data_IF_915476050705
#
_entry.id   IF_915476050705
#
_cell.length_a   1.000
_cell.length_b   1.000
_cell.length_c   1.000
_cell.angle_alpha   90.00
_cell.angle_beta   90.00
_cell.angle_gamma   90.00
#
_symmetry.space_group_name_H-M   'P 1'
#
loop_
_entity.id
_entity.type
_entity.pdbx_description
1 polymer ?
#
# COMPACT_ATOMS: atom_id res chain seq x y z
N UNK A 1 -6.20 -18.73 0.98
CA UNK A 1 -5.10 -18.09 -0.15
C UNK A 1 -5.30 -17.00 1.57
N UNK A 2 -4.30 -16.04 1.41
CA UNK A 2 -3.09 -15.37 3.03
C UNK A 2 -3.56 -13.91 1.94
N UNK A 3 -3.71 -12.96 3.06
CA UNK A 3 -3.40 -11.73 3.09
C UNK A 3 -1.50 -11.63 2.66
N UNK A 4 -1.69 -10.24 1.70
CA UNK A 4 0.14 -10.18 1.29
C UNK A 4 0.46 -9.03 2.30
N UNK A 5 1.57 -9.32 2.43
CA UNK A 5 2.80 -8.52 3.70
C UNK A 5 2.93 -7.11 2.85
N UNK A 6 2.75 -5.71 3.87
CA UNK A 6 2.55 -4.71 3.09
C UNK A 6 3.80 -4.41 3.12
N UNK A 7 4.28 -3.27 1.74
CA UNK A 7 4.93 -2.12 2.40
C UNK A 7 5.40 -1.45 3.65
N UNK A 8 6.04 -1.18 5.00
CA UNK A 8 5.83 -0.08 5.73
C UNK A 8 5.85 1.09 5.73
N UNK A 9 5.34 2.03 6.02
CA UNK A 9 5.80 3.70 6.02
C UNK A 9 6.06 4.45 7.44
N UNK A 10 7.36 4.88 7.64
CA UNK A 10 7.29 5.49 9.10
C UNK A 10 7.08 7.22 8.62
N UNK A 11 5.68 7.73 8.78
CA UNK A 11 5.54 9.00 9.25
C UNK A 11 5.49 9.44 10.54
N UNK A 12 6.42 10.51 10.29
CA UNK A 12 6.30 11.10 11.75
C UNK A 12 6.32 10.27 13.73
N UNK A 13 7.46 9.14 13.14
CA UNK A 13 7.25 8.45 14.31
C UNK A 13 6.54 7.02 14.01
N UNK A 14 5.02 7.24 13.56
CA UNK A 14 4.38 6.33 13.94
C UNK A 14 4.32 5.19 12.13
N UNK A 15 4.14 4.24 12.30
CA UNK A 15 4.12 3.26 11.43
C UNK A 15 2.85 2.95 10.60
N UNK A 16 2.63 2.85 9.36
CA UNK A 16 1.35 2.67 8.54
C UNK A 16 1.83 1.69 7.24
N UNK A 17 0.66 1.06 6.82
CA UNK A 17 0.60 0.01 5.59
C UNK A 17 0.84 0.62 4.42
N UNK A 18 1.73 0.54 3.18
CA UNK A 18 1.29 0.75 2.12
C UNK A 18 -0.26 -0.41 1.50
N UNK A 19 -1.18 1.51 1.68
CA UNK A 19 -2.30 0.39 0.82
C UNK A 19 -3.11 1.03 -0.68
N UNK A 20 -1.94 1.74 -1.21
CA UNK A 20 -2.29 1.99 -2.87
C UNK A 20 -1.22 2.88 -3.12
N UNK A 21 -0.86 2.87 -4.28
CA UNK A 21 0.22 3.55 -4.77
C UNK A 21 -0.04 3.96 -6.95
N UNK A 22 0.34 4.74 -6.82
CA UNK A 22 0.06 5.79 -8.17
C UNK A 22 1.70 6.48 -8.56
N UNK A 23 2.21 6.01 -9.18
CA UNK A 23 3.40 6.55 -9.65
C UNK A 23 4.70 5.50 -10.18
N UNK A 24 5.95 6.08 -9.90
CA UNK A 24 7.09 4.98 -10.32
C UNK A 24 8.13 5.66 -8.93
N UNK A 25 9.01 5.11 -9.25
CA UNK A 25 10.46 5.15 -8.77
C UNK A 25 10.49 4.78 -7.07
N UNK A 26 9.37 3.63 -6.82
CA UNK A 26 10.00 2.98 -5.53
C UNK A 26 10.35 1.97 -5.70
N UNK A 27 11.37 1.12 -4.93
CA UNK A 27 12.32 0.01 -4.46
C UNK A 27 12.03 -0.73 -5.26
N UNK A 28 12.78 -1.45 -6.39
CA UNK A 28 12.78 -2.68 -6.53
C UNK A 28 14.31 -3.34 -6.23
N UNK A 29 14.22 -4.67 -5.26
CA UNK A 29 15.44 -5.19 -5.64
C UNK A 29 16.28 -5.54 -6.81
N UNK A 30 15.50 -5.80 -7.84
CA UNK A 30 15.93 -6.06 -9.71
C UNK A 30 17.22 -5.60 -9.56
N UNK A 31 16.65 -4.09 -9.62
CA UNK A 31 17.77 -2.33 -10.05
C UNK A 31 19.29 -2.71 -9.42
N UNK A 32 19.16 -3.41 -8.00
CA UNK A 32 20.54 -3.69 -7.11
C UNK A 32 20.58 -4.93 -7.50
N UNK A 33 20.22 -5.46 -8.43
CA UNK A 33 21.11 -7.02 -9.02
C UNK A 33 20.50 -8.28 -7.98
N UNK A 34 19.72 -7.76 -7.03
CA UNK A 34 19.32 -8.74 -5.73
C UNK A 34 17.56 -9.47 -6.42
N UNK A 35 17.81 -11.32 -6.83
CA UNK A 35 17.20 -11.53 -7.06
C UNK A 35 15.81 -12.24 -6.13
N UNK A 36 15.25 -12.06 -6.32
CA UNK A 36 13.84 -12.50 -5.39
C UNK A 36 13.07 -13.61 -5.65
N UNK A 37 12.40 -14.51 -4.73
CA UNK A 37 11.93 -15.66 -4.63
C UNK A 37 10.94 -15.82 -4.19
N UNK A 38 9.43 -15.69 -4.31
CA UNK A 38 8.78 -15.93 -3.13
C UNK A 38 8.01 -16.90 -3.01
N UNK A 39 8.40 -17.75 -1.55
CA UNK A 39 8.18 -18.77 -0.97
C UNK A 39 7.17 -18.88 0.09
N UNK A 40 6.00 -17.98 -0.04
CA UNK A 40 5.16 -17.93 0.88
C UNK A 40 3.93 -17.14 0.39
N UNK A 41 2.65 -17.73 0.29
CA UNK A 41 1.71 -17.25 0.02
C UNK A 41 1.31 -15.84 0.47
N UNK A 42 1.95 -15.61 1.34
CA UNK A 42 1.74 -14.27 2.18
C UNK A 42 3.04 -13.39 1.17
N UNK A 43 3.48 -13.64 0.71
CA UNK A 43 4.73 -12.64 -0.16
C UNK A 43 4.83 -13.07 -1.32
N UNK A 44 4.00 -13.21 -2.03
CA UNK A 44 4.64 -13.44 -3.20
C UNK A 44 5.58 -12.94 -4.36
N UNK A 45 5.52 -11.65 -4.28
CA UNK A 45 6.44 -10.90 -4.57
C UNK A 45 7.86 -11.34 -4.08
N UNK A 46 8.44 -11.75 -2.90
CA UNK A 46 9.06 -12.38 -2.52
C UNK A 46 10.25 -11.09 -1.38
N UNK A 47 9.85 -10.25 -1.56
CA UNK A 47 10.33 -9.27 -0.60
C UNK A 47 9.47 -8.18 0.15
N UNK A 48 9.92 -7.20 1.50
CA UNK A 48 8.81 -6.13 1.60
C UNK A 48 9.99 -5.05 2.05
N UNK A 49 9.59 -3.97 1.97
CA UNK A 49 10.35 -2.46 1.94
C UNK A 49 9.68 -2.28 3.47
N UNK A 50 10.39 -1.62 4.25
CA UNK A 50 10.28 -0.46 4.99
C UNK A 50 11.20 1.34 4.60
N UNK A 51 10.20 2.08 4.63
CA UNK A 51 10.68 3.44 4.67
C UNK A 51 10.68 4.02 5.72
N UNK A 52 10.98 4.74 5.92
CA UNK A 52 11.37 5.88 6.56
C UNK A 52 10.59 7.64 5.95
N UNK A 53 9.77 8.15 6.36
CA UNK A 53 9.59 9.51 5.55
C UNK A 53 9.67 10.64 6.55
N UNK A 54 10.59 12.02 6.13
CA UNK A 54 11.19 12.92 7.35
C UNK A 54 11.61 13.75 5.98
N UNK A 55 12.08 15.19 6.21
CA UNK A 55 11.97 16.23 5.84
C UNK A 55 12.80 16.58 4.33
N UNK A 56 13.95 15.40 4.34
CA UNK A 56 14.62 15.20 3.26
C UNK A 56 14.00 14.25 2.35
N UNK A 57 13.12 13.45 2.68
CA UNK A 57 12.47 12.77 1.86
C UNK A 57 11.70 11.36 1.91
N UNK A 58 11.93 10.49 1.38
CA UNK A 58 11.35 8.95 1.41
C UNK A 58 12.99 7.86 1.41
N UNK A 59 13.03 7.44 2.61
CA UNK A 59 14.31 6.43 2.44
C UNK A 59 14.14 4.64 2.52
N UNK A 60 14.31 3.75 2.24
CA UNK A 60 14.42 3.01 2.28
C UNK A 60 15.50 2.57 3.72
N UNK A 61 14.94 2.05 3.96
CA UNK A 61 15.36 1.81 5.93
C UNK A 61 15.41 0.32 6.36
N UNK A 62 14.78 -0.40 5.80
CA UNK A 62 14.82 -2.26 5.70
C UNK A 62 14.49 -2.90 4.29
N UNK A 63 15.08 -3.65 3.77
CA UNK A 63 15.10 -4.52 2.91
C UNK A 63 14.68 -5.73 3.78
N UNK A 64 13.42 -6.91 3.66
CA UNK A 64 13.18 -8.33 3.72
C UNK A 64 13.32 -9.38 2.44
N UNK A 65 14.24 -10.12 2.65
CA UNK A 65 13.75 -10.59 1.25
C UNK A 65 14.32 -11.72 1.13
N UNK A 66 12.91 -12.65 0.24
CA UNK A 66 13.37 -14.19 -0.31
C UNK A 66 14.14 -14.44 -1.49
N UNK A 67 15.24 -15.69 -1.48
CA UNK A 67 15.56 -15.59 -2.87
C UNK A 67 15.40 -17.21 -3.22
N UNK A 68 16.21 -17.53 -4.34
CA UNK A 68 16.32 -18.96 -4.67
C UNK A 68 16.96 -19.85 -3.86
N UNK A 69 16.66 -20.82 -3.44
CA UNK A 69 17.44 -21.90 -2.34
C UNK A 69 19.05 -21.75 -3.09
N UNK A 70 19.76 -21.85 -1.67
CA UNK A 70 21.18 -21.29 -1.83
C UNK A 70 21.67 -19.73 -2.81
N UNK A 71 20.84 -18.83 -3.14
CA UNK A 71 20.96 -17.52 -3.28
C UNK A 71 22.26 -16.86 -2.15
N UNK A 72 23.06 -15.76 -3.19
CA UNK A 72 23.81 -14.94 -2.09
C UNK A 72 23.16 -13.89 -2.59
N UNK A 73 23.18 -13.19 -1.46
CA UNK A 73 23.11 -11.55 -1.76
C UNK A 73 23.58 -10.88 -1.26
N UNK A 74 24.14 -9.76 -2.80
CA UNK A 74 25.14 -8.47 -2.71
C UNK A 74 24.97 -7.72 -2.08
N UNK A 75 25.64 -6.74 -1.25
CA UNK A 75 25.56 -5.48 -0.44
C UNK A 75 24.61 -4.44 -0.88
N UNK A 76 23.80 -4.05 0.02
CA UNK A 76 22.48 -3.29 -0.29
C UNK A 76 23.53 -1.80 0.00
N UNK A 77 23.56 -0.85 -0.53
CA UNK A 77 24.14 0.49 0.00
C UNK A 77 25.49 0.71 0.94
N UNK A 78 26.13 -0.14 0.57
CA UNK A 78 27.18 -0.61 1.44
C UNK A 78 26.93 -1.81 3.22
N UNK A 79 25.35 -2.01 2.79
CA UNK A 79 24.97 -2.88 4.06
C UNK A 79 24.72 -4.04 3.24
N UNK A 80 25.84 -5.19 4.35
CA UNK A 80 25.97 -6.05 4.28
C UNK A 80 24.59 -7.14 4.87
N UNK A 81 23.61 -8.34 3.70
CA UNK A 81 22.55 -8.65 4.50
C UNK A 81 22.67 -9.60 5.84
N UNK A 82 22.30 -10.24 6.41
CA UNK A 82 22.21 -10.99 7.67
C UNK A 82 21.24 -12.15 7.05
N UNK A 83 21.84 -12.97 7.46
CA UNK A 83 20.78 -14.17 7.16
C UNK A 83 19.46 -14.43 8.38
N UNK A 84 18.44 -14.58 8.01
CA UNK A 84 17.24 -14.51 8.90
C UNK A 84 16.72 -16.06 9.27
N UNK A 85 16.98 -17.02 8.39
CA UNK A 85 16.72 -18.15 9.09
C UNK A 85 15.12 -18.30 9.48
N UNK A 86 14.26 -17.45 9.20
CA UNK A 86 13.39 -17.34 9.47
C UNK A 86 12.49 -17.11 8.10
N UNK A 87 11.19 -16.52 7.58
CA UNK A 87 10.55 -16.70 6.75
C UNK A 87 11.27 -15.96 5.36
N UNK A 88 12.21 -15.09 5.80
CA UNK A 88 13.07 -14.24 4.91
C UNK A 88 14.63 -14.93 5.02
N UNK A 89 15.04 -15.23 3.54
CA UNK A 89 16.55 -15.73 3.92
C UNK A 89 17.83 -14.48 4.00
N UNK A 90 17.32 -13.21 3.64
CA UNK A 90 17.90 -12.56 3.76
C UNK A 90 17.40 -10.75 4.40
N UNK A 91 18.04 -10.45 5.23
CA UNK A 91 17.52 -8.80 5.88
C UNK A 91 18.46 -8.06 5.87
N UNK A 92 18.53 -6.30 5.14
CA UNK A 92 18.83 -5.23 5.26
C UNK A 92 18.46 -4.40 5.80
N UNK A 93 19.18 -4.18 7.41
CA UNK A 93 19.08 -3.42 8.37
C UNK A 93 19.64 -1.97 8.28
N UNK A 94 19.82 -1.30 8.72
CA UNK A 94 20.38 0.39 9.18
C UNK A 94 20.40 0.80 7.58
N UNK A 95 19.61 0.32 6.64
CA UNK A 95 19.62 1.29 5.32
C UNK A 95 19.15 2.85 5.75
N UNK A 96 19.78 3.63 4.33
CA UNK A 96 19.16 4.90 4.27
C UNK A 96 19.71 5.27 2.80
N UNK A 97 18.60 4.56 2.10
CA UNK A 97 18.62 4.88 0.93
C UNK A 97 17.46 5.73 0.05
N UNK A 98 17.98 6.96 -0.61
CA UNK A 98 17.10 7.71 -1.03
C UNK A 98 16.56 7.13 -2.13
N UNK A 99 15.23 7.13 -1.79
CA UNK A 99 14.26 6.58 -3.12
C UNK A 99 13.41 7.73 -3.91
N UNK A 100 13.91 7.92 -5.28
CA UNK A 100 13.57 8.90 -6.16
C UNK A 100 11.79 8.68 -6.34
N UNK A 101 10.93 8.54 -5.71
CA UNK A 101 9.71 8.01 -5.73
C UNK A 101 8.86 9.55 -6.62
N UNK A 102 8.30 9.43 -7.51
CA UNK A 102 7.41 10.06 -7.84
C UNK A 102 6.14 9.41 -8.17
N UNK A 103 4.72 10.30 -7.37
CA UNK A 103 3.53 9.72 -7.54
C UNK A 103 3.02 9.93 -6.61
N UNK A 104 1.88 9.28 -6.16
CA UNK A 104 0.75 9.00 -4.69
C UNK A 104 1.07 8.14 -3.92
N UNK A 105 1.00 7.85 -2.56
CA UNK A 105 0.78 7.09 -1.72
C UNK A 105 -0.80 7.23 -1.25
N UNK A 106 -1.24 6.04 -0.80
CA UNK A 106 -1.93 6.22 0.03
C UNK A 106 -1.99 5.16 1.11
N UNK A 107 -1.77 5.42 2.59
CA UNK A 107 -1.12 4.87 3.99
C UNK A 107 -2.53 4.50 5.04
N UNK A 108 -1.99 3.62 5.09
CA UNK A 108 -3.08 3.35 6.39
C UNK A 108 -2.52 2.82 7.51
N UNK A 109 -3.65 3.12 8.50
CA UNK A 109 -3.25 2.78 9.83
C UNK A 109 -4.11 2.46 10.83
N UNK A 110 -4.41 1.68 11.90
CA UNK A 110 -4.95 1.22 12.83
C UNK A 110 -6.35 0.38 12.02
N UNK A 111 -5.50 -0.63 11.29
CA UNK A 111 -5.91 -1.67 11.04
C UNK A 111 -7.66 -2.64 11.89
N UNK A 112 -8.25 -2.25 11.21
CA UNK A 112 -9.70 -2.70 11.80
C UNK A 112 -10.25 -4.45 11.35
N UNK A 113 -9.72 -5.55 12.12
CA UNK A 113 -9.79 -6.95 11.70
C UNK A 113 -11.03 -7.38 12.05
N UNK A 114 -12.13 -6.76 11.80
CA UNK A 114 -13.10 -7.35 11.01
C UNK A 114 -13.82 -7.12 10.03
N UNK A 115 -12.97 -6.35 9.11
CA UNK A 115 -13.09 -5.92 7.76
C UNK A 115 -11.96 -6.46 6.86
N UNK A 116 -10.90 -7.18 7.17
CA UNK A 116 -10.37 -7.82 7.14
C UNK A 116 -10.83 -8.86 5.99
N UNK A 117 -9.68 -8.67 4.54
CA UNK A 117 -10.39 -9.36 3.73
C UNK A 117 -8.58 -10.17 3.08
N UNK A 118 -9.19 -12.01 3.13
CA UNK A 118 -8.40 -12.75 2.96
C UNK A 118 -7.52 -12.61 1.51
N UNK A 119 -7.65 -11.82 0.62
CA UNK A 119 -7.48 -11.88 -0.79
C UNK A 119 -6.72 -10.26 -1.27
N UNK A 120 -5.76 -10.39 -1.70
CA UNK A 120 -5.21 -8.78 -1.84
C UNK A 120 -5.10 -8.08 -0.84
N UNK A 121 -4.89 -6.68 -1.15
CA UNK A 121 -4.43 -5.69 -0.19
C UNK A 121 -5.41 -5.02 0.54
N UNK A 122 -5.46 -5.00 1.56
CA UNK A 122 -6.21 -4.51 2.57
C UNK A 122 -6.86 -3.06 1.79
N UNK A 123 -8.33 -2.89 1.94
CA UNK A 123 -8.64 -1.32 1.28
C UNK A 123 -8.69 -0.53 2.55
N UNK A 124 -8.99 0.57 2.06
CA UNK A 124 -8.91 2.31 3.00
C UNK A 124 -9.75 1.90 3.73
N UNK A 125 -10.97 1.90 3.50
CA UNK A 125 -12.14 1.69 4.21
C UNK A 125 -11.98 0.93 5.90
N UNK A 126 -10.83 -0.27 5.15
CA UNK A 126 -10.94 -1.41 6.61
C UNK A 126 -9.49 -0.76 7.90
N UNK A 127 -9.08 0.38 7.79
CA UNK A 127 -8.23 1.20 8.39
C UNK A 127 -9.23 2.48 9.24
N UNK A 128 -8.23 2.68 10.33
CA UNK A 128 -8.75 3.76 11.11
C UNK A 128 -8.28 4.93 10.60
N UNK A 129 -6.89 4.69 10.52
CA UNK A 129 -6.75 6.40 9.85
C UNK A 129 -5.93 5.95 8.43
N UNK A 130 -6.33 7.19 7.15
CA UNK A 130 -5.78 7.24 5.87
C UNK A 130 -5.31 8.21 5.57
N UNK A 131 -4.17 8.34 5.03
CA UNK A 131 -3.13 9.44 4.80
C UNK A 131 -2.90 9.20 3.32
N UNK A 132 -3.23 10.33 2.45
CA UNK A 132 -2.61 10.62 0.80
C UNK A 132 -1.15 11.06 0.84
N UNK A 133 0.03 10.90 0.51
CA UNK A 133 1.15 11.67 0.46
C UNK A 133 1.38 11.37 -1.23
N UNK A 134 1.70 13.06 -1.57
CA UNK A 134 1.91 13.27 -3.30
C UNK A 134 3.65 13.40 -3.12
N UNK A 135 4.53 13.02 -4.20
CA UNK A 135 6.05 13.05 -3.84
C UNK A 135 6.73 13.82 -5.10
N UNK A 136 7.61 14.49 -5.21
CA UNK A 136 8.54 14.39 -6.31
C UNK A 136 9.33 14.05 -6.28
N UNK A 137 10.29 13.30 -7.03
CA UNK A 137 11.43 12.87 -6.89
C UNK A 137 11.84 12.29 -5.54
N UNK A 138 11.03 11.77 -4.73
CA UNK A 138 11.37 11.67 -3.55
C UNK A 138 10.84 12.67 -2.19
N UNK A 139 10.96 13.98 -3.00
CA UNK A 139 10.23 14.90 -2.02
C UNK A 139 9.02 14.83 -1.59
N UNK A 140 8.70 15.16 -0.43
CA UNK A 140 6.67 15.33 -0.30
C UNK A 140 6.51 16.84 -0.28
N UNK A 141 5.17 16.55 -1.23
CA UNK A 141 4.66 17.62 -1.87
C UNK A 141 3.16 18.19 -0.88
N UNK A 142 2.50 16.96 -1.05
CA UNK A 142 1.44 17.69 -0.78
C UNK A 142 0.81 16.07 0.46
N UNK A 143 0.16 16.53 1.77
CA UNK A 143 -0.33 15.40 2.58
C UNK A 143 -1.76 15.73 3.08
N UNK A 144 -2.51 14.49 2.79
CA UNK A 144 -3.94 14.68 2.83
C UNK A 144 -4.25 13.79 3.46
N UNK A 145 -5.35 13.92 4.62
CA UNK A 145 -6.43 12.95 5.32
C UNK A 145 -7.76 13.20 4.84
N UNK A 146 -7.60 11.53 4.59
CA UNK A 146 -9.21 10.66 4.27
C UNK A 146 -9.67 10.58 4.88
N UNK A 147 -9.62 10.15 6.78
CA UNK A 147 -9.77 8.78 7.67
C UNK A 147 -11.50 9.13 7.75
N UNK A 148 -11.59 10.98 7.78
CA UNK A 148 -13.14 10.84 7.75
C UNK A 148 -13.96 9.98 6.63
N UNK A 149 -13.54 10.52 5.29
CA UNK A 149 -14.19 9.78 4.10
C UNK A 149 -14.32 8.05 4.17
N UNK A 150 -13.51 8.03 4.39
CA UNK A 150 -13.51 6.36 4.81
C UNK A 150 -13.70 5.66 5.65
N UNK A 151 -14.03 6.58 6.68
CA UNK A 151 -15.08 6.01 7.82
C UNK A 151 -16.39 6.16 7.40
N UNK A 152 -16.99 7.33 6.73
CA UNK A 152 -18.17 7.74 6.33
C UNK A 152 -18.47 6.01 5.23
N UNK A 153 -17.29 6.20 4.53
CA UNK A 153 -17.77 4.59 3.56
C UNK A 153 -17.82 3.66 4.16
N UNK A 154 -17.57 3.57 5.34
CA UNK A 154 -16.97 2.51 5.91
C UNK A 154 -18.79 2.14 6.87
N UNK A 155 -18.97 3.33 7.29
CA UNK A 155 -20.28 3.12 8.08
C UNK A 155 -21.70 2.67 6.81
N UNK A 156 -21.59 3.27 5.98
CA UNK A 156 -22.65 2.96 4.87
C UNK A 156 -22.15 1.82 4.30
N UNK A 157 -21.33 1.26 3.91
CA UNK A 157 -21.22 -0.36 3.38
C UNK A 157 -21.93 -1.52 4.77
N UNK A 158 -21.63 -0.90 6.21
CA UNK A 158 -22.42 -1.65 7.10
C UNK A 158 -23.60 -1.36 7.32
N UNK A 159 -24.22 -0.53 6.92
CA UNK A 159 -25.86 -0.03 6.58
C UNK A 159 -26.61 -1.02 5.34
N UNK A 160 -25.78 -1.19 4.76
CA UNK A 160 -25.96 -1.37 3.10
C UNK A 160 -26.04 -3.27 3.71
N UNK A 161 -25.64 -3.86 4.29
CA UNK A 161 -25.28 -5.40 4.63
C UNK A 161 -26.11 -5.62 5.82
N UNK A 162 -27.30 -4.75 6.00
CA UNK A 162 -28.00 -4.82 7.34
C UNK A 162 -29.61 -4.68 6.41
N UNK A 163 -29.17 -4.25 5.35
CA UNK A 163 -30.53 -4.45 4.44
C UNK A 163 -31.33 -3.51 3.55
N UNK A 164 -30.62 -2.04 3.85
CA UNK A 164 -31.05 -1.15 2.74
C UNK A 164 -30.93 -1.05 1.49
N UNK A 165 -31.71 -1.67 0.25
CA UNK A 165 -31.44 -2.17 -0.72
C UNK A 165 -31.09 -1.16 -1.66
N UNK A 166 -31.48 0.29 -1.34
CA UNK A 166 -31.27 1.27 -2.64
C UNK A 166 -30.03 1.85 -2.86
N UNK A 167 -28.84 1.62 -1.87
CA UNK A 167 -27.85 2.03 -2.00
C UNK A 167 -26.39 0.58 -2.55
N UNK A 168 -27.24 -0.69 -3.07
CA UNK A 168 -26.16 -1.50 -3.47
C UNK A 168 -25.69 -1.96 -4.54
N UNK A 169 -26.32 -0.99 -5.67
CA UNK A 169 -25.72 -0.95 -6.80
C UNK A 169 -24.70 -0.44 -7.42
N UNK A 170 -24.45 0.97 -6.47
CA UNK A 170 -23.66 2.18 -6.60
C UNK A 170 -22.13 2.04 -5.91
N UNK A 171 -22.44 1.47 -5.11
CA UNK A 171 -20.68 0.94 -4.02
C UNK A 171 -20.43 -0.25 -4.05
N UNK A 172 -21.07 -0.87 -5.05
CA UNK A 172 -20.61 -2.56 -5.77
C UNK A 172 -19.76 -2.08 -6.95
N UNK A 173 -19.90 -1.39 -7.65
CA UNK A 173 -19.54 -0.71 -8.72
C UNK A 173 -17.99 -0.44 -8.35
N UNK A 174 -18.31 0.41 -7.19
CA UNK A 174 -16.86 0.94 -6.49
C UNK A 174 -15.58 0.40 -5.87
N UNK A 175 -16.59 -0.76 -5.33
CA UNK A 175 -15.47 -1.44 -4.86
C UNK A 175 -14.70 -2.19 -5.74
N UNK A 176 -15.19 -2.72 -7.08
CA UNK A 176 -14.47 -3.43 -8.25
C UNK A 176 -13.72 -2.80 -8.83
N UNK A 177 -13.67 -1.65 -9.02
CA UNK A 177 -12.73 -0.49 -8.97
C UNK A 177 -11.35 -0.59 -8.53
N UNK A 178 -11.68 -0.80 -7.15
CA UNK A 178 -10.52 -0.92 -6.10
C UNK A 178 -9.34 -1.72 -6.12
N UNK A 179 -9.81 -2.96 -7.31
CA UNK A 179 -8.79 -3.85 -7.32
C UNK A 179 -7.29 -3.36 -7.81
N UNK A 180 -7.59 -2.82 -8.34
CA UNK A 180 -6.51 -1.57 -9.18
C UNK A 180 -5.48 -1.27 -8.45
N UNK A 181 -3.97 -1.12 -7.72
CA UNK A 181 -3.01 -0.45 -6.98
C UNK A 181 -3.04 0.88 -7.15
N UNK A 182 -3.02 1.67 -8.69
CA UNK A 182 -3.05 2.49 -8.88
C UNK A 182 -4.67 3.11 -8.45
N UNK A 183 -4.44 4.38 -7.14
CA UNK A 183 -5.70 4.68 -6.54
C UNK A 183 -5.97 5.92 -7.50
N UNK A 184 -5.34 6.51 -8.28
CA UNK A 184 -5.78 7.70 -8.64
C UNK A 184 -6.81 7.77 -9.67
N UNK A 185 -6.81 6.14 -10.16
CA UNK A 185 -8.62 6.08 -10.81
C UNK A 185 -9.74 5.93 -10.08
N UNK A 186 -9.28 5.98 -8.60
CA UNK A 186 -10.56 5.73 -7.77
C UNK A 186 -11.70 6.87 -7.55
N UNK A 187 -13.12 7.10 -7.79
CA UNK A 187 -13.93 7.58 -7.79
C UNK A 187 -13.96 8.68 -6.49
N UNK A 188 -13.53 7.78 -5.22
CA UNK A 188 -13.85 8.03 -4.04
C UNK A 188 -13.20 9.19 -3.86
N UNK A 189 -11.37 9.65 -4.50
CA UNK A 189 -11.17 10.45 -4.37
C UNK A 189 -10.91 11.31 -4.90
N UNK A 190 -11.40 12.11 -5.62
CA UNK A 190 -11.70 12.85 -6.84
C UNK A 190 -13.24 13.07 -6.77
N UNK A 191 -14.21 13.09 -6.28
CA UNK A 191 -15.59 13.12 -6.10
C UNK A 191 -16.25 12.43 -4.88
N UNK A 192 -15.79 12.54 -4.19
CA UNK A 192 -16.49 12.02 -2.65
C UNK A 192 -18.38 11.72 -2.56
N UNK A 193 -18.42 13.56 -2.83
CA UNK A 193 -19.79 14.00 -2.66
C UNK A 193 -20.45 12.62 -3.50
N UNK A 194 -20.18 12.81 -4.92
CA UNK A 194 -21.33 11.94 -5.99
C UNK A 194 -21.37 10.66 -5.19
N UNK A 195 -19.89 10.37 -4.95
CA UNK A 195 -19.78 8.67 -4.93
C UNK A 195 -20.41 8.04 -3.47
N UNK A 196 -20.81 9.02 -2.59
CA UNK A 196 -21.47 9.19 -1.35
C UNK A 196 -22.88 9.48 -1.41
N UNK A 197 -22.67 10.50 -2.40
CA UNK A 197 -24.48 10.34 -2.72
C UNK A 197 -25.40 8.70 -3.92
N UNK A 198 -24.42 8.41 -3.64
CA UNK A 198 -24.46 7.02 -4.53
C UNK A 198 -24.87 7.25 -6.07
N UNK A 199 -24.50 8.27 -6.72
CA UNK A 199 -24.65 8.90 -7.82
C UNK A 199 -23.24 8.51 -8.92
N UNK A 200 -22.31 7.34 -8.65
CA UNK A 200 -21.16 7.55 -9.34
C UNK A 200 -21.26 6.47 -10.37
N UNK A 201 -21.04 6.94 -11.84
CA UNK A 201 -21.23 7.02 -12.74
C UNK A 201 -19.88 5.42 -12.87
N UNK A 202 -20.37 4.02 -13.53
CA UNK A 202 -19.29 3.05 -13.53
C UNK A 202 -17.96 3.87 -14.30
N UNK A 203 -16.92 3.85 -13.42
CA UNK A 203 -15.66 4.03 -14.34
C UNK A 203 -15.46 3.01 -15.73
N UNK A 204 -15.71 3.65 -17.08
CA UNK A 204 -15.40 3.08 -18.39
C UNK A 204 -14.57 3.25 -18.75
N UNK A 205 -12.86 2.53 -18.81
CA UNK A 205 -11.45 3.00 -19.37
C UNK A 205 -12.44 3.30 -20.84
N UNK A 206 -12.02 4.24 -21.89
CA UNK A 206 -11.89 4.80 -22.46
C UNK A 206 -11.16 4.07 -23.86
N UNK A 207 -11.39 3.15 -24.63
CA UNK A 207 -10.71 2.30 -25.74
C UNK A 207 -9.65 3.13 -26.52
#
# INVERSE_FOLDING_TARGET
MTAQFEDEFRLRGEVWSLIGMSGSGLFDPADHGIRVEGHCTACYRGFVCRYDIDDEGIFLVQLLVMGPRGATFPALGGVQPVASGQLFDAVYDDLRLAVPFDGGLLLGREFIRDLYVHMGFQKPHAFGQVRELIFTKGCLRREADHSDLFRDLRQRMSRMQNGDEADRDSVGDWIASCFDVDYRTWPILRDPDTVLAGQARPYMPQE
#
